data_IF_993187677439
#
_entry.id   IF_993187677439
#
_cell.length_a   1.000
_cell.length_b   1.000
_cell.length_c   1.000
_cell.angle_alpha   90.00
_cell.angle_beta   90.00
_cell.angle_gamma   90.00
#
_symmetry.space_group_name_H-M   'P 1'
#
loop_
_entity.id
_entity.type
_entity.pdbx_description
1 polymer ?
#
# COMPACT_ATOMS: atom_id res chain seq x y z
N UNK A 1 -26.30 -14.40 -30.32
CA UNK A 1 -24.90 -14.03 -29.25
C UNK A 1 -23.80 -14.14 -29.62
N UNK A 2 -23.57 -12.69 -29.55
CA UNK A 2 -22.06 -12.17 -30.17
C UNK A 2 -21.07 -13.05 -28.76
N UNK A 3 -19.99 -13.64 -29.77
CA UNK A 3 -18.82 -14.33 -28.47
C UNK A 3 -18.21 -12.81 -28.50
N UNK A 4 -18.35 -12.06 -27.23
CA UNK A 4 -17.44 -11.18 -26.38
C UNK A 4 -15.95 -11.69 -26.40
N UNK A 5 -15.38 -11.36 -27.35
CA UNK A 5 -13.75 -11.56 -27.45
C UNK A 5 -13.79 -10.79 -25.73
N UNK A 6 -13.37 -11.61 -24.70
CA UNK A 6 -12.71 -11.39 -23.70
C UNK A 6 -11.07 -11.77 -23.96
N UNK A 7 -10.59 -10.61 -23.88
CA UNK A 7 -9.30 -10.22 -23.72
C UNK A 7 -8.31 -9.96 -22.67
N UNK A 8 -7.90 -11.20 -22.55
CA UNK A 8 -6.68 -10.99 -20.89
C UNK A 8 -5.84 -9.97 -20.96
N UNK A 9 -6.11 -8.94 -20.71
CA UNK A 9 -4.36 -8.45 -20.61
C UNK A 9 -3.58 -8.60 -19.69
N UNK A 10 -2.63 -8.48 -19.89
CA UNK A 10 -0.90 -9.33 -18.68
C UNK A 10 -1.12 -8.19 -17.68
N UNK A 11 -1.53 -8.50 -16.61
CA UNK A 11 -1.40 -7.71 -15.43
C UNK A 11 -0.08 -7.68 -14.84
N UNK A 12 0.44 -6.54 -15.00
CA UNK A 12 1.78 -6.31 -14.36
C UNK A 12 1.82 -6.82 -13.19
N UNK A 13 3.25 -7.11 -12.43
CA UNK A 13 3.44 -7.57 -10.97
C UNK A 13 3.14 -6.63 -9.81
N UNK A 14 3.01 -5.79 -10.30
CA UNK A 14 2.54 -4.63 -9.35
C UNK A 14 1.38 -4.67 -8.95
N UNK A 15 0.34 -4.33 -10.05
CA UNK A 15 -0.80 -4.54 -10.48
C UNK A 15 -1.59 -5.75 -9.73
N UNK A 16 -0.86 -7.00 -9.69
CA UNK A 16 -1.13 -7.99 -9.22
C UNK A 16 -0.85 -8.39 -7.55
N UNK A 17 0.33 -7.64 -7.29
CA UNK A 17 0.11 -7.35 -5.61
C UNK A 17 -0.58 -6.50 -5.17
N UNK A 18 -1.33 -4.80 -5.79
CA UNK A 18 -2.37 -4.32 -5.41
C UNK A 18 -3.77 -5.50 -5.83
N UNK A 19 -4.19 -5.80 -6.89
CA UNK A 19 -5.21 -6.54 -6.32
C UNK A 19 -5.12 -7.79 -5.18
N UNK A 20 -4.05 -8.36 -5.12
CA UNK A 20 -4.13 -9.39 -3.56
C UNK A 20 -4.14 -8.33 -2.33
N UNK A 21 -2.94 -7.32 -2.12
CA UNK A 21 -3.13 -6.14 -0.81
C UNK A 21 -4.18 -4.83 -0.68
N UNK A 22 -5.04 -5.12 -1.34
CA UNK A 22 -5.54 -3.62 -2.21
C UNK A 22 -5.30 -2.74 -2.36
N UNK A 23 -5.83 -1.06 -2.72
CA UNK A 23 -5.40 0.00 -2.51
C UNK A 23 -4.51 0.49 -1.74
N UNK A 24 -4.41 0.04 -0.85
CA UNK A 24 -3.14 0.72 0.57
C UNK A 24 -1.80 0.42 0.10
N UNK A 25 -1.61 -1.15 -0.71
CA UNK A 25 -0.50 -1.68 -0.79
C UNK A 25 0.89 -0.56 -1.30
N UNK A 26 1.57 -0.51 -0.67
CA UNK A 26 2.87 0.46 -0.85
C UNK A 26 3.84 -0.53 -0.82
N UNK A 27 4.80 -1.12 -1.97
CA UNK A 27 5.93 -1.76 -1.55
C UNK A 27 7.39 -1.34 -1.72
N UNK A 28 8.11 -2.02 -0.94
CA UNK A 28 9.57 -1.54 -0.33
C UNK A 28 10.28 -2.32 -2.12
N UNK A 29 10.99 -0.97 -3.00
CA UNK A 29 11.47 -1.78 -4.14
C UNK A 29 12.90 -2.34 -4.31
N UNK A 30 13.31 -2.70 -2.98
CA UNK A 30 14.70 -3.66 -2.21
C UNK A 30 14.47 -4.41 -1.92
N UNK A 31 13.53 -4.61 -1.22
CA UNK A 31 13.16 -5.83 -0.19
C UNK A 31 11.70 -6.55 -0.17
N UNK A 32 11.20 -7.15 0.68
CA UNK A 32 10.28 -8.28 0.85
C UNK A 32 9.18 -7.51 1.72
N UNK A 33 9.58 -6.33 1.69
CA UNK A 33 8.56 -4.93 2.79
C UNK A 33 7.54 -4.48 2.23
N UNK A 34 6.58 -4.04 3.20
CA UNK A 34 5.35 -2.80 2.42
C UNK A 34 4.83 -2.14 3.44
N UNK A 35 4.21 -1.24 2.61
CA UNK A 35 3.42 -0.61 4.14
C UNK A 35 1.89 -0.71 3.50
N UNK A 36 0.82 -1.34 4.61
CA UNK A 36 -0.56 -1.80 4.28
C UNK A 36 -1.43 -0.40 5.10
N UNK A 37 -1.90 0.34 4.07
CA UNK A 37 -2.54 1.33 4.88
C UNK A 37 -3.98 0.58 4.98
N UNK A 38 -4.23 1.33 5.83
CA UNK A 38 -6.09 1.04 6.53
C UNK A 38 -6.52 1.41 5.61
N UNK A 39 -8.08 0.92 4.89
CA UNK A 39 -8.77 1.13 4.23
C UNK A 39 -9.71 2.69 4.55
N UNK A 40 -9.91 2.60 5.77
CA UNK A 40 -10.56 4.25 6.64
C UNK A 40 -9.43 4.56 7.51
N UNK A 41 -9.66 5.83 7.82
CA UNK A 41 -9.03 7.05 8.49
C UNK A 41 -9.64 7.36 9.48
N UNK A 42 -8.83 8.28 10.52
CA UNK A 42 -10.27 8.58 11.83
C UNK A 42 -9.57 10.27 11.48
N UNK A 43 -10.68 11.21 11.66
CA UNK A 43 -10.95 12.77 11.52
C UNK A 43 -10.84 12.66 13.34
N UNK A 44 -9.63 13.82 13.79
CA UNK A 44 -9.31 13.96 14.89
C UNK A 44 -8.96 16.07 15.16
N UNK A 45 -9.54 16.06 16.04
CA UNK A 45 -9.12 17.58 16.50
C UNK A 45 -7.45 18.39 15.70
N UNK A 46 -6.60 17.08 15.26
CA UNK A 46 -5.23 17.41 15.03
C UNK A 46 -4.95 16.87 13.51
N UNK A 47 -6.23 16.39 12.52
CA UNK A 47 -6.23 16.42 11.00
C UNK A 47 -6.60 14.90 11.17
N UNK A 48 -6.29 14.40 9.88
CA UNK A 48 -6.62 12.91 9.51
C UNK A 48 -5.36 11.71 9.68
N UNK A 49 -5.80 10.92 10.45
CA UNK A 49 -5.19 10.07 11.23
C UNK A 49 -5.38 8.68 10.26
N UNK A 50 -3.79 7.97 9.95
CA UNK A 50 -4.22 6.64 8.81
C UNK A 50 -3.66 5.58 10.01
N UNK A 51 -4.28 4.74 10.00
CA UNK A 51 -3.16 3.24 10.50
C UNK A 51 -2.76 2.99 9.49
N UNK A 52 -1.09 2.55 9.24
CA UNK A 52 -0.41 1.73 8.61
C UNK A 52 0.47 0.60 9.47
N UNK A 53 0.06 -0.56 8.68
CA UNK A 53 0.91 -1.76 8.83
C UNK A 53 2.21 -1.61 8.10
N UNK A 54 3.62 -1.99 8.96
CA UNK A 54 4.46 -2.44 8.03
C UNK A 54 4.84 -3.70 7.92
N UNK A 55 5.03 -4.14 6.87
CA UNK A 55 4.29 -5.66 6.62
C UNK A 55 5.43 -6.45 6.41
N UNK A 56 6.17 -7.88 5.92
CA UNK A 56 7.28 -8.34 5.35
C UNK A 56 6.85 -9.81 5.01
N UNK A 57 7.03 -10.61 3.94
CA UNK A 57 7.15 -11.92 3.81
C UNK A 57 8.31 -13.06 5.39
N UNK A 58 7.41 -13.04 6.06
CA UNK A 58 7.58 -14.45 6.93
C UNK A 58 8.57 -15.72 6.07
N UNK A 59 9.23 -16.65 7.23
CA UNK A 59 9.93 -18.09 6.96
C UNK A 59 9.41 -18.66 5.69
N UNK A 60 7.75 -18.68 6.17
CA UNK A 60 6.76 -19.64 5.35
C UNK A 60 6.18 -19.11 4.41
N UNK A 61 6.87 -17.97 3.98
CA UNK A 61 6.36 -16.97 2.42
C UNK A 61 5.25 -16.34 2.71
N UNK A 62 4.45 -15.93 3.98
CA UNK A 62 3.04 -15.60 4.67
C UNK A 62 3.08 -14.26 4.48
N UNK A 63 2.30 -13.40 4.52
CA UNK A 63 2.37 -11.97 5.49
C UNK A 63 2.43 -11.80 6.68
N UNK A 64 3.17 -11.61 7.61
CA UNK A 64 3.89 -11.13 9.08
C UNK A 64 3.85 -9.27 8.89
N UNK A 65 3.25 -9.13 9.85
CA UNK A 65 3.08 -7.78 10.29
C UNK A 65 4.36 -7.52 11.34
N UNK A 66 5.28 -6.72 11.38
CA UNK A 66 6.22 -6.07 11.88
C UNK A 66 5.90 -5.49 13.09
N UNK A 67 4.96 -3.80 12.49
CA UNK A 67 4.06 -3.31 13.71
C UNK A 67 3.58 -2.60 12.78
N UNK A 68 2.59 -1.25 13.73
CA UNK A 68 1.58 -0.41 13.14
C UNK A 68 1.83 1.20 13.60
N UNK A 69 2.02 1.76 12.24
CA UNK A 69 1.99 3.43 12.48
C UNK A 69 0.85 3.88 12.74
N UNK A 70 0.56 4.73 13.67
CA UNK A 70 -0.46 5.81 13.42
C UNK A 70 0.02 7.42 12.58
N UNK A 71 -0.48 7.24 12.02
CA UNK A 71 0.36 8.84 10.95
C UNK A 71 -0.60 9.80 10.36
N UNK A 72 -0.08 10.87 10.68
CA UNK A 72 -1.26 12.39 10.25
C UNK A 72 -1.22 12.28 8.70
N UNK A 73 -1.65 12.59 7.75
CA UNK A 73 -2.25 12.10 6.39
C UNK A 73 -1.41 13.95 5.82
N UNK A 74 -1.86 14.48 6.57
CA UNK A 74 -1.09 16.56 6.27
C UNK A 74 0.47 16.24 6.74
N UNK A 75 1.16 15.50 7.56
CA UNK A 75 2.29 16.05 8.22
C UNK A 75 3.09 14.17 6.65
N UNK A 76 2.79 13.68 6.46
CA UNK A 76 3.08 12.78 5.28
C UNK A 76 3.31 13.42 3.72
N UNK A 77 1.97 13.58 3.41
CA UNK A 77 2.37 14.64 2.41
C UNK A 77 2.83 16.04 2.16
N UNK A 78 3.25 17.05 3.50
CA UNK A 78 4.82 17.37 3.59
C UNK A 78 5.74 17.04 3.59
N UNK A 79 5.90 15.64 4.46
CA UNK A 79 7.60 15.33 4.01
C UNK A 79 7.38 14.57 2.55
N UNK A 80 6.41 14.16 1.65
CA UNK A 80 7.03 13.74 0.81
C UNK A 80 6.92 14.55 -0.27
N UNK A 81 6.32 15.79 -0.74
CA UNK A 81 6.84 17.10 -0.76
C UNK A 81 8.07 17.57 -0.66
N UNK A 82 9.06 17.44 0.37
CA UNK A 82 10.07 17.82 0.76
C UNK A 82 11.04 16.93 -0.17
N UNK A 83 10.49 16.01 -0.60
CA UNK A 83 11.93 15.24 -1.44
C UNK A 83 11.43 15.41 -3.00
N UNK A 84 13.25 15.92 -3.42
CA UNK A 84 13.20 16.23 -4.65
C UNK A 84 13.91 14.96 -5.33
N UNK A 85 13.21 14.76 -7.03
CA UNK A 85 15.02 14.07 -7.79
C UNK A 85 16.11 14.46 -7.92
N UNK A 86 16.88 14.32 -7.40
CA UNK A 86 18.40 13.63 -7.94
C UNK A 86 18.66 13.91 -9.66
#
# INVERSE_FOLDING_TARGET
MGDEKVVKIPIDYKQRKINEYGQGYVPCEVSNRWLQFADESNLCQGGEFIGVDVMTLGSDEQPKKICQLIINREDIIRALNSVVPK
#
